data_IF_365940501517
#
_entry.id   IF_365940501517
#
_cell.length_a   1.000
_cell.length_b   1.000
_cell.length_c   1.000
_cell.angle_alpha   90.00
_cell.angle_beta   90.00
_cell.angle_gamma   90.00
#
_symmetry.space_group_name_H-M   'P 1'
#
loop_
_entity.id
_entity.type
_entity.pdbx_description
1 polymer ?
#
# COMPACT_ATOMS: atom_id res chain seq x y z
N UNK A 1 -4.11 14.28 -5.90
CA UNK A 1 -3.20 13.00 -6.30
C UNK A 1 -2.65 11.87 -5.02
N UNK A 2 -2.80 11.67 -3.64
CA UNK A 2 -2.70 10.75 -2.42
C UNK A 2 -4.05 10.45 -2.50
N UNK A 3 -5.22 11.30 -2.80
CA UNK A 3 -6.64 10.50 -2.49
C UNK A 3 -6.93 9.42 -3.43
N UNK A 4 -6.65 9.31 -4.29
CA UNK A 4 -6.83 8.74 -5.57
C UNK A 4 -6.23 7.29 -5.57
N UNK A 5 -4.79 7.60 -4.93
CA UNK A 5 -4.44 6.17 -4.51
C UNK A 5 -4.43 5.83 -3.18
N UNK A 6 -5.44 6.13 -2.43
CA UNK A 6 -5.63 5.54 -1.18
C UNK A 6 -7.35 4.77 -1.54
N UNK A 7 -7.98 5.40 -2.24
CA UNK A 7 -9.23 4.60 -3.23
C UNK A 7 -8.86 2.96 -3.84
N UNK A 8 -7.92 3.67 -4.66
CA UNK A 8 -7.20 1.96 -5.13
C UNK A 8 -6.57 1.98 -4.27
N UNK A 9 -5.69 1.91 -3.39
CA UNK A 9 -5.23 0.71 -2.41
C UNK A 9 -6.22 0.05 -1.40
N UNK A 10 -7.98 0.88 -1.72
CA UNK A 10 -8.74 0.30 -0.56
C UNK A 10 -9.35 -0.63 -1.20
N UNK A 11 -9.00 -0.99 -2.45
CA UNK A 11 -10.40 -1.78 -3.19
C UNK A 11 -9.09 -3.07 -3.83
N UNK A 12 -7.84 -2.30 -4.06
CA UNK A 12 -6.80 -3.61 -4.73
C UNK A 12 -5.88 -3.99 -3.56
N UNK A 13 -5.43 -3.06 -2.17
CA UNK A 13 -4.89 -3.62 -1.34
C UNK A 13 -4.76 -5.18 -0.96
N UNK A 14 -6.45 -5.51 -0.09
CA UNK A 14 -6.34 -6.52 -0.05
C UNK A 14 -6.32 -7.97 -0.98
N UNK A 15 -6.85 -7.84 -2.00
CA UNK A 15 -6.47 -8.76 -3.08
C UNK A 15 -4.92 -8.75 -3.40
N UNK A 16 -4.00 -8.23 -3.75
CA UNK A 16 -2.47 -7.83 -3.86
C UNK A 16 -2.07 -8.65 -2.00
N UNK A 17 -2.15 -8.54 -1.54
CA UNK A 17 -2.33 -9.22 -0.22
C UNK A 17 -1.49 -10.84 -0.78
N UNK A 18 -2.87 -11.42 -1.19
CA UNK A 18 -2.85 -13.01 -1.29
C UNK A 18 -1.87 -12.91 -2.47
N UNK A 19 -2.02 -12.16 -3.68
CA UNK A 19 -0.82 -12.64 -4.97
C UNK A 19 0.93 -12.34 -4.60
N UNK A 20 0.82 -11.05 -4.11
CA UNK A 20 2.28 -10.13 -4.07
C UNK A 20 2.18 -9.72 -3.04
N UNK A 21 2.41 -10.73 -1.95
CA UNK A 21 2.87 -10.73 -0.16
C UNK A 21 4.11 -10.00 0.23
N UNK A 22 4.74 -10.14 -0.71
CA UNK A 22 6.71 -9.17 -0.30
C UNK A 22 6.37 -7.70 -1.05
N UNK A 23 5.64 -7.62 -2.12
CA UNK A 23 5.63 -5.99 -2.52
C UNK A 23 4.64 -5.40 -1.92
N UNK A 24 3.37 -5.48 -1.23
CA UNK A 24 2.67 -5.08 -0.28
C UNK A 24 3.32 -4.80 0.87
N UNK A 25 4.05 -5.86 1.62
CA UNK A 25 5.06 -5.56 2.91
C UNK A 25 5.41 -4.44 2.20
N UNK A 26 6.41 -4.38 1.38
CA UNK A 26 7.63 -3.63 0.70
C UNK A 26 7.10 -2.11 0.63
N UNK A 27 5.37 -1.89 0.81
CA UNK A 27 4.96 -0.70 -0.13
C UNK A 27 4.31 -0.11 1.64
N UNK A 28 3.94 -1.15 2.30
CA UNK A 28 3.22 -0.81 4.18
C UNK A 28 4.68 0.11 4.38
N UNK A 29 6.00 -0.66 4.68
CA UNK A 29 6.91 0.09 5.23
C UNK A 29 7.21 1.53 4.66
N UNK A 30 7.32 1.43 3.23
CA UNK A 30 7.77 2.56 2.48
C UNK A 30 7.06 3.61 2.92
N UNK A 31 5.47 3.84 2.76
CA UNK A 31 4.76 4.49 3.39
C UNK A 31 4.24 4.78 4.87
N UNK A 32 4.76 4.18 5.90
CA UNK A 32 4.83 4.03 7.05
C UNK A 32 6.11 4.88 7.14
N UNK A 33 7.35 4.64 6.31
CA UNK A 33 8.82 5.31 7.08
C UNK A 33 8.69 6.64 6.48
N UNK A 34 7.71 7.08 5.15
CA UNK A 34 7.12 8.22 4.57
C UNK A 34 6.54 9.49 6.14
N UNK A 35 6.05 8.43 6.65
CA UNK A 35 5.21 9.59 7.81
C UNK A 35 5.95 9.52 8.83
N UNK A 36 7.38 9.13 9.02
CA UNK A 36 8.33 9.40 10.43
C UNK A 36 9.72 10.35 9.81
N UNK A 37 9.13 11.53 8.89
CA UNK A 37 9.84 12.10 8.38
C UNK A 37 9.03 13.65 7.52
#
# INVERSE_FOLDING_TARGET
>A
MRQKIKEVMRYSGPRMIFSYPIVCIRHAFSTLSQKHK
#
